data_IF_114521137480
#
_entry.id   IF_114521137480
#
_cell.length_a   1.000
_cell.length_b   1.000
_cell.length_c   1.000
_cell.angle_alpha   90.00
_cell.angle_beta   90.00
_cell.angle_gamma   90.00
#
_symmetry.space_group_name_H-M   'P 1'
#
loop_
_entity.id
_entity.type
_entity.pdbx_description
1 polymer ?
#
# COMPACT_ATOMS: atom_id res chain seq x y z
N UNK A 1 7.09 -8.31 -9.82
CA UNK A 1 5.58 -8.77 -9.38
C UNK A 1 4.25 -7.46 -10.04
N UNK A 2 3.12 -8.42 -10.17
CA UNK A 2 2.38 -7.78 -11.37
C UNK A 2 2.11 -6.49 -9.99
N UNK A 3 2.34 -6.16 -8.82
CA UNK A 3 2.00 -4.97 -8.30
C UNK A 3 3.27 -4.04 -8.34
N UNK A 4 4.54 -4.13 -8.32
CA UNK A 4 5.53 -3.26 -9.30
C UNK A 4 5.20 -3.08 -10.99
N UNK A 5 4.48 -3.67 -11.63
CA UNK A 5 4.05 -3.27 -12.66
C UNK A 5 3.27 -2.66 -13.08
N UNK A 6 2.17 -2.58 -12.25
CA UNK A 6 0.86 -1.90 -11.86
C UNK A 6 1.67 0.01 -11.27
N UNK A 7 2.45 -0.62 -10.29
CA UNK A 7 2.52 0.86 -9.64
C UNK A 7 3.64 1.75 -10.54
N UNK A 8 4.22 0.93 -11.85
CA UNK A 8 5.26 1.60 -12.97
C UNK A 8 4.21 2.12 -13.46
N UNK A 9 2.72 1.55 -14.28
CA UNK A 9 2.10 1.89 -14.99
C UNK A 9 1.63 3.46 -14.54
N UNK A 10 0.92 3.31 -13.02
CA UNK A 10 0.70 4.45 -12.45
C UNK A 10 1.41 5.40 -11.90
N UNK A 11 2.58 5.33 -12.06
CA UNK A 11 3.63 6.17 -11.61
C UNK A 11 3.90 7.05 -13.01
N UNK A 12 3.92 6.45 -14.56
CA UNK A 12 4.10 6.72 -15.92
C UNK A 12 2.73 8.11 -16.14
N UNK A 13 1.74 7.68 -15.76
CA UNK A 13 0.63 7.98 -16.20
C UNK A 13 0.69 9.31 -15.51
N UNK A 14 0.42 9.41 -13.80
CA UNK A 14 0.92 10.07 -13.20
C UNK A 14 1.98 11.46 -13.47
N UNK A 15 3.18 10.71 -14.17
CA UNK A 15 3.39 12.21 -14.56
C UNK A 15 3.17 12.49 -15.92
N UNK A 16 2.59 11.93 -17.22
CA UNK A 16 1.72 12.36 -18.28
C UNK A 16 0.62 13.11 -17.93
N UNK A 17 0.18 13.22 -16.60
CA UNK A 17 -1.25 13.79 -16.50
C UNK A 17 -0.48 15.32 -15.73
N UNK A 18 0.05 15.34 -15.04
CA UNK A 18 1.40 16.51 -14.89
C UNK A 18 1.87 17.63 -15.88
N UNK A 19 2.68 16.85 -16.75
CA UNK A 19 2.86 17.29 -17.99
C UNK A 19 1.67 17.86 -19.00
N UNK A 20 0.53 17.75 -18.49
CA UNK A 20 -0.51 17.85 -19.34
C UNK A 20 -1.14 19.52 -18.63
N UNK A 21 -0.89 19.29 -17.52
CA UNK A 21 -1.38 20.73 -16.32
C UNK A 21 -0.09 21.69 -16.63
N UNK A 22 1.04 20.81 -16.19
CA UNK A 22 2.26 22.16 -16.82
C UNK A 22 2.77 22.61 -17.79
N UNK A 23 2.91 23.82 -18.36
CA UNK A 23 3.38 24.19 -19.64
C UNK A 23 5.33 23.76 -20.10
N UNK A 24 5.91 24.00 -19.24
CA UNK A 24 7.24 23.60 -18.89
C UNK A 24 7.35 22.00 -18.45
N UNK A 25 7.97 21.56 -19.56
CA UNK A 25 8.31 19.69 -19.05
C UNK A 25 9.48 20.24 -17.47
N UNK A 26 10.22 20.86 -17.58
CA UNK A 26 10.66 21.43 -16.58
C UNK A 26 10.78 21.41 -15.03
N UNK A 27 9.01 22.37 -15.15
CA UNK A 27 8.61 22.11 -13.78
C UNK A 27 7.98 20.83 -13.81
N UNK A 28 7.71 20.10 -14.52
CA UNK A 28 7.14 18.85 -14.18
C UNK A 28 8.36 17.92 -13.19
N UNK A 29 9.51 17.64 -14.16
CA UNK A 29 10.58 17.24 -13.84
C UNK A 29 11.11 17.62 -12.53
N UNK A 30 11.14 18.54 -11.67
CA UNK A 30 10.98 19.18 -10.57
C UNK A 30 10.25 18.90 -9.59
N UNK A 31 8.84 18.73 -9.69
CA UNK A 31 7.81 17.86 -8.80
C UNK A 31 8.61 16.99 -7.86
N UNK A 32 8.44 17.26 -7.00
CA UNK A 32 8.95 16.22 -5.48
C UNK A 32 7.89 15.68 -4.93
N UNK A 33 7.17 14.42 -5.85
CA UNK A 33 5.77 13.55 -5.27
C UNK A 33 6.54 12.22 -4.87
N UNK A 34 6.06 11.87 -3.87
CA UNK A 34 5.77 10.83 -2.68
C UNK A 34 4.30 10.09 -3.21
N UNK A 35 4.81 8.99 -3.62
CA UNK A 35 3.75 7.72 -3.05
C UNK A 35 3.67 6.74 -1.70
N UNK A 36 2.83 6.54 -1.45
CA UNK A 36 2.77 5.63 -0.23
C UNK A 36 2.43 4.06 -0.65
N UNK A 37 2.99 3.40 -0.15
CA UNK A 37 2.52 1.54 -0.99
C UNK A 37 2.32 0.83 0.09
N UNK A 38 1.04 0.20 0.31
CA UNK A 38 0.78 -0.49 1.59
C UNK A 38 1.30 -1.50 1.09
N UNK A 39 1.58 -2.49 2.22
CA UNK A 39 2.50 -3.63 2.40
C UNK A 39 2.19 -4.81 2.84
N UNK A 40 1.08 -5.95 2.94
CA UNK A 40 0.86 -6.93 3.81
C UNK A 40 1.98 -7.19 4.50
N UNK A 41 1.89 -7.30 6.00
CA UNK A 41 3.06 -7.50 7.55
C UNK A 41 2.42 -8.87 7.71
N UNK A 42 1.42 -9.71 7.48
CA UNK A 42 1.26 -11.16 7.84
C UNK A 42 1.95 -11.86 7.30
N UNK A 43 2.09 -12.00 5.97
CA UNK A 43 2.81 -13.09 5.63
C UNK A 43 4.29 -13.15 6.16
N UNK A 44 4.86 -12.59 6.56
CA UNK A 44 6.18 -11.98 7.82
C UNK A 44 6.30 -12.46 8.93
N UNK A 45 5.27 -12.94 9.44
CA UNK A 45 4.72 -13.46 11.04
C UNK A 45 4.35 -15.02 11.08
N UNK A 46 4.32 -15.73 9.57
CA UNK A 46 4.57 -17.09 9.05
C UNK A 46 2.99 -17.51 8.92
N UNK A 47 1.75 -16.52 9.01
CA UNK A 47 0.27 -16.68 9.15
C UNK A 47 -0.12 -17.33 7.90
N UNK A 48 -0.10 -18.65 7.93
CA UNK A 48 -1.11 -18.73 6.90
C UNK A 48 -2.86 -18.57 6.90
N UNK A 49 -3.09 -18.30 5.31
CA UNK A 49 -4.52 -18.00 4.90
C UNK A 49 -5.18 -17.23 6.30
N UNK A 50 -6.48 -17.24 5.55
CA UNK A 50 -7.99 -16.71 6.26
C UNK A 50 -8.38 -18.03 7.03
N UNK A 51 -8.44 -18.37 7.95
CA UNK A 51 -9.42 -19.58 8.49
C UNK A 51 -10.83 -19.70 7.71
N UNK A 52 -10.99 -20.28 7.20
CA UNK A 52 -12.34 -21.06 6.35
C UNK A 52 -13.83 -20.54 7.61
N UNK A 53 -14.50 -20.04 7.13
CA UNK A 53 -15.73 -19.55 7.99
C UNK A 53 -16.44 -20.99 8.47
N UNK A 54 -16.28 -21.34 10.17
CA UNK A 54 -16.24 -22.10 10.72
C UNK A 54 -15.12 -22.83 11.83
N UNK A 55 -13.68 -21.84 11.25
CA UNK A 55 -12.60 -22.05 12.22
C UNK A 55 -12.33 -20.84 13.00
N UNK A 56 -13.09 -20.47 13.93
CA UNK A 56 -12.91 -19.41 14.96
C UNK A 56 -11.56 -20.32 15.66
N UNK A 57 -10.55 -19.82 15.73
CA UNK A 57 -9.53 -20.18 16.52
C UNK A 57 -10.12 -21.07 17.93
N UNK A 58 -10.35 -21.79 17.71
CA UNK A 58 -10.61 -22.82 19.23
C UNK A 58 -9.35 -22.50 20.02
N UNK A 59 -9.12 -21.66 20.90
CA UNK A 59 -7.73 -21.50 21.86
C UNK A 59 -6.41 -21.62 21.21
N UNK A 60 -5.76 -20.92 21.85
CA UNK A 60 -4.56 -20.91 21.73
C UNK A 60 -3.28 -20.90 20.49
N UNK A 61 -3.98 -20.38 19.48
CA UNK A 61 -3.43 -19.95 17.79
C UNK A 61 -3.18 -18.56 17.78
N UNK A 62 -2.17 -17.74 18.19
CA UNK A 62 -1.94 -16.23 17.84
C UNK A 62 -2.21 -15.67 16.66
N UNK A 63 -3.26 -16.29 15.84
CA UNK A 63 -3.73 -15.84 14.16
C UNK A 63 -3.40 -14.48 14.52
N UNK A 64 -2.81 -13.56 14.36
CA UNK A 64 -3.05 -11.92 14.14
C UNK A 64 -4.68 -11.23 13.68
N UNK A 65 -5.60 -11.41 14.44
CA UNK A 65 -6.92 -10.99 14.22
C UNK A 65 -6.85 -9.32 13.78
N UNK A 66 -7.26 -8.60 12.80
CA UNK A 66 -7.07 -7.44 12.61
C UNK A 66 -6.18 -7.01 11.65
N UNK A 67 -6.06 -5.49 11.49
CA UNK A 67 -5.62 -4.99 10.20
C UNK A 67 -3.81 -5.30 10.43
N UNK A 68 -2.71 -5.51 10.10
CA UNK A 68 -1.86 -5.77 9.65
C UNK A 68 -1.40 -5.62 8.40
N UNK A 69 -0.90 -3.92 8.42
CA UNK A 69 -0.07 -3.65 6.94
C UNK A 69 1.17 -2.88 7.64
N UNK A 70 2.15 -2.54 6.49
CA UNK A 70 2.73 -1.52 6.60
C UNK A 70 2.75 -0.29 5.51
N UNK A 71 3.75 0.12 5.72
CA UNK A 71 3.59 1.54 4.29
C UNK A 71 4.98 1.63 3.89
N UNK A 72 5.12 1.79 2.86
CA UNK A 72 6.24 2.39 2.18
C UNK A 72 6.22 3.69 1.22
N UNK A 73 7.15 4.28 1.64
CA UNK A 73 7.21 5.89 0.68
C UNK A 73 8.56 5.60 -0.04
N UNK A 74 7.66 5.82 -1.32
CA UNK A 74 8.29 5.67 -2.58
C UNK A 74 8.14 6.75 -3.57
N UNK A 75 9.60 7.49 -3.68
CA UNK A 75 9.83 8.88 -4.86
C UNK A 75 9.17 8.78 -6.44
N UNK A 76 8.06 9.10 -6.89
CA UNK A 76 7.95 8.74 -7.63
C UNK A 76 9.16 9.80 -9.09
N UNK A 77 9.60 8.71 -9.84
CA UNK A 77 10.18 9.60 -10.95
C UNK A 77 9.71 10.11 -11.97
N UNK A 78 9.89 11.66 -11.49
CA UNK A 78 9.30 12.46 -12.72
C UNK A 78 9.81 12.85 -13.26
N UNK A 79 11.17 12.66 -13.83
CA UNK A 79 11.99 13.15 -15.04
C UNK A 79 11.23 12.25 -16.10
N UNK A 80 11.82 13.12 -17.12
CA UNK A 80 11.25 12.17 -18.80
C UNK A 80 12.33 11.09 -18.78
N UNK A 81 11.69 9.55 -18.92
CA UNK A 81 12.23 8.61 -19.23
C UNK A 81 12.47 8.20 -20.86
N UNK A 82 13.18 7.62 -21.49
CA UNK A 82 12.99 7.28 -23.32
C UNK A 82 12.38 6.02 -22.79
N UNK A 83 12.50 5.35 -22.21
CA UNK A 83 11.64 3.97 -22.54
C UNK A 83 10.85 4.10 -21.20
N UNK A 84 9.61 3.69 -21.55
CA UNK A 84 8.24 3.80 -20.44
C UNK A 84 8.23 2.52 -19.69
N UNK A 85 8.95 1.48 -19.96
CA UNK A 85 9.36 0.12 -19.19
C UNK A 85 10.31 0.75 -18.10
N UNK A 86 11.03 1.82 -18.00
CA UNK A 86 12.35 2.24 -16.73
C UNK A 86 11.39 2.37 -15.73
N UNK A 87 10.04 2.83 -16.02
CA UNK A 87 8.77 3.24 -14.65
C UNK A 87 8.98 2.16 -14.09
N UNK A 88 8.74 1.03 -14.72
CA UNK A 88 8.46 -0.34 -13.99
C UNK A 88 9.65 -0.83 -13.63
N UNK A 89 10.58 -0.70 -13.55
CA UNK A 89 12.23 -1.21 -13.68
C UNK A 89 12.32 -0.41 -12.41
N UNK A 90 12.53 0.39 -12.09
CA UNK A 90 12.36 1.72 -11.00
C UNK A 90 11.56 1.10 -9.85
N UNK A 91 10.13 0.88 -10.15
CA UNK A 91 8.82 0.88 -9.18
C UNK A 91 9.48 -0.42 -8.94
N UNK A 92 10.24 -1.44 -9.26
CA UNK A 92 10.66 -3.03 -8.76
C UNK A 92 11.83 -2.55 -7.84
N UNK A 93 12.54 -1.89 -8.59
CA UNK A 93 13.67 -1.84 -7.33
C UNK A 93 13.96 -1.19 -6.50
N UNK A 94 12.74 0.21 -6.56
CA UNK A 94 12.56 0.95 -4.74
C UNK A 94 11.61 0.14 -4.08
N UNK A 95 10.82 -1.08 -4.63
CA UNK A 95 9.70 -1.71 -3.79
C UNK A 95 11.02 -2.74 -3.35
N UNK A 96 11.84 -3.46 -3.95
CA UNK A 96 12.91 -4.40 -3.14
C UNK A 96 13.88 -4.09 -2.24
N UNK A 97 14.09 -2.76 -2.54
CA UNK A 97 15.08 -1.81 -1.91
C UNK A 97 14.22 -1.79 -0.40
N UNK A 98 13.24 -1.23 -0.79
CA UNK A 98 12.21 -1.00 0.73
C UNK A 98 11.80 -2.01 1.53
N UNK A 99 11.42 -3.05 0.72
CA UNK A 99 10.88 -4.69 1.41
C UNK A 99 12.36 -5.46 2.30
N UNK A 100 13.47 -4.81 1.28
CA UNK A 100 14.78 -5.74 2.19
C UNK A 100 15.12 -4.29 3.32
N UNK A 101 15.09 -3.19 3.00
CA UNK A 101 15.26 -2.54 4.11
C UNK A 101 14.80 -2.82 5.65
N UNK A 102 15.22 -2.47 6.69
CA UNK A 102 14.95 -2.33 7.94
C UNK A 102 13.92 -1.45 8.15
N UNK A 103 13.88 -0.83 7.28
CA UNK A 103 12.57 0.53 7.53
C UNK A 103 11.19 0.02 7.78
N UNK A 104 10.96 -1.36 7.00
CA UNK A 104 9.53 -1.91 7.16
C UNK A 104 9.14 -2.10 8.47
N UNK A 105 10.32 -2.70 9.65
CA UNK A 105 10.67 -3.02 11.04
C UNK A 105 10.96 -2.35 11.35
N UNK A 106 11.27 -0.97 11.51
CA UNK A 106 10.84 0.49 12.48
C UNK A 106 9.55 0.78 12.15
N UNK A 107 9.03 1.04 11.19
CA UNK A 107 7.74 1.71 10.58
C UNK A 107 6.97 1.16 12.11
N UNK A 108 6.91 -0.22 11.58
CA UNK A 108 6.04 -1.42 12.15
C UNK A 108 6.11 -1.25 13.65
N UNK A 109 7.18 -1.36 14.26
CA UNK A 109 7.71 -1.05 16.05
C UNK A 109 7.10 0.37 16.28
N UNK A 110 7.38 1.34 15.31
CA UNK A 110 6.73 2.66 15.77
C UNK A 110 5.42 3.17 15.87
N UNK A 111 5.17 2.08 14.87
CA UNK A 111 3.35 2.19 15.09
C UNK A 111 2.71 1.47 16.14
N UNK A 112 3.52 0.34 16.39
CA UNK A 112 2.79 -0.56 17.86
C UNK A 112 3.43 0.23 19.07
N UNK A 113 4.15 1.42 19.00
CA UNK A 113 4.51 1.59 20.27
C UNK A 113 3.74 3.31 20.32
N UNK A 114 3.29 3.71 19.05
CA UNK A 114 2.46 4.84 19.27
C UNK A 114 1.16 4.46 19.65
N UNK A 115 0.48 2.99 19.21
CA UNK A 115 -0.71 2.46 19.89
C UNK A 115 -0.49 2.38 21.01
N UNK A 116 0.29 1.69 21.88
CA UNK A 116 1.17 1.33 23.05
C UNK A 116 0.71 2.92 23.98
N UNK A 117 1.07 3.83 23.32
CA UNK A 117 1.48 5.12 24.28
C UNK A 117 0.64 6.17 23.87
N UNK A 118 -0.43 6.52 22.75
CA UNK A 118 -1.24 7.19 22.08
C UNK A 118 -2.18 6.44 21.99
N UNK A 119 -2.89 5.18 22.09
CA UNK A 119 -3.89 4.31 21.80
C UNK A 119 -4.43 4.42 20.68
N UNK A 120 -5.66 4.00 19.94
CA UNK A 120 -5.79 3.28 18.35
C UNK A 120 -5.83 5.01 18.27
N UNK A 121 -6.61 5.67 18.42
CA UNK A 121 -6.74 7.27 18.60
C UNK A 121 -5.56 7.94 17.42
N UNK A 122 -4.42 8.04 18.71
CA UNK A 122 -3.70 8.45 18.35
C UNK A 122 -2.65 7.72 16.84
N UNK A 123 -2.84 6.80 17.07
CA UNK A 123 -2.04 5.69 15.82
C UNK A 123 -3.06 6.01 14.27
N UNK A 124 -4.53 6.23 14.55
CA UNK A 124 -5.08 6.63 13.61
C UNK A 124 -5.04 7.74 13.01
N UNK A 125 -4.79 9.44 13.98
CA UNK A 125 -4.18 10.15 13.68
C UNK A 125 -2.27 10.41 13.16
N UNK A 126 -1.81 9.62 13.53
CA UNK A 126 -0.02 9.39 12.70
C UNK A 126 -0.08 8.79 11.64
N UNK A 127 -1.45 8.16 10.97
CA UNK A 127 -1.70 7.13 10.02
C UNK A 127 -2.31 8.53 8.52
N UNK A 128 -3.44 9.33 9.47
CA UNK A 128 -3.91 10.26 8.87
C UNK A 128 -2.99 11.39 8.06
N UNK A 129 -1.87 11.44 9.11
CA UNK A 129 -0.89 12.76 8.61
C UNK A 129 0.14 12.15 8.17
N UNK A 130 0.24 10.83 7.85
CA UNK A 130 1.17 9.96 6.29
C UNK A 130 0.27 10.36 5.48
N UNK A 131 -0.77 9.92 5.89
CA UNK A 131 -1.56 9.97 3.99
C UNK A 131 -1.58 11.48 3.75
N UNK A 132 -1.70 12.18 4.55
CA UNK A 132 -2.04 13.49 3.74
C UNK A 132 -0.63 14.65 3.21
N UNK A 133 0.20 14.17 3.74
CA UNK A 133 1.62 14.15 3.54
C UNK A 133 1.91 13.71 2.15
N UNK A 134 1.41 12.96 1.55
CA UNK A 134 1.64 11.74 0.50
C UNK A 134 0.72 12.26 -0.66
N UNK A 135 1.54 12.56 -1.87
CA UNK A 135 0.55 12.77 -3.01
C UNK A 135 -0.26 11.43 -3.55
N UNK A 136 0.17 10.25 -3.37
CA UNK A 136 -0.87 9.14 -4.44
C UNK A 136 -0.47 8.06 -3.11
N UNK A 137 -1.82 6.86 -2.98
CA UNK A 137 -1.54 6.19 -1.98
C UNK A 137 -1.90 4.94 -3.20
N UNK A 138 -1.09 3.51 -3.31
CA UNK A 138 -1.28 2.55 -3.94
C UNK A 138 -1.25 1.39 -2.94
N UNK A 139 -2.40 0.82 -2.81
CA UNK A 139 -2.80 -0.51 -2.38
C UNK A 139 -3.11 -1.94 -2.69
N UNK A 140 -2.31 -2.70 -2.81
CA UNK A 140 -2.58 -3.87 -3.29
C UNK A 140 -3.02 -5.47 -2.41
N UNK A 141 -3.58 -5.86 -2.34
CA UNK A 141 -4.19 -7.26 -1.57
C UNK A 141 -4.46 -8.28 -2.47
N UNK A 142 -3.97 -9.44 -2.43
CA UNK A 142 -4.64 -10.69 -3.41
C UNK A 142 -5.68 -11.01 -2.18
N UNK A 143 -6.81 -10.79 -3.47
CA UNK A 143 -8.02 -10.89 -1.95
C UNK A 143 -8.46 -12.38 -1.97
N UNK A 144 -9.22 -13.09 -1.02
CA UNK A 144 -9.57 -14.27 -0.81
C UNK A 144 -9.94 -14.49 -2.30
N UNK A 145 -8.99 -16.13 -2.75
CA UNK A 145 -9.60 -16.62 -3.93
C UNK A 145 -10.74 -18.05 -3.81
N UNK A 146 -11.75 -17.89 -2.08
CA UNK A 146 -12.18 -18.61 -2.39
C UNK A 146 -14.02 -17.81 -3.01
N UNK A 147 -14.77 -18.80 -3.27
CA UNK A 147 -16.19 -18.04 -3.86
C UNK A 147 -16.80 -17.22 -2.46
N UNK A 148 -17.24 -15.96 -2.86
CA UNK A 148 -17.88 -15.43 -1.46
C UNK A 148 -19.15 -15.85 -1.95
N UNK A 149 -20.21 -16.13 -1.22
CA UNK A 149 -21.97 -15.98 -1.34
C UNK A 149 -22.24 -15.40 -0.08
N UNK A 150 -23.35 -14.30 -0.06
CA UNK A 150 -24.32 -13.36 0.46
C UNK A 150 -25.69 -13.99 0.60
N UNK A 151 -26.25 -14.41 1.54
CA UNK A 151 -27.53 -15.03 1.88
C UNK A 151 -27.84 -16.28 0.84
N UNK A 152 -26.48 -17.03 0.89
CA UNK A 152 -26.93 -18.13 -0.22
C UNK A 152 -26.80 -17.82 -1.97
N UNK A 153 -26.80 -16.78 -2.42
CA UNK A 153 -26.34 -16.26 -3.34
C UNK A 153 -24.68 -15.81 -3.72
N UNK A 154 -24.36 -16.57 -4.75
CA UNK A 154 -22.81 -16.23 -5.44
C UNK A 154 -22.97 -14.90 -5.65
N UNK A 155 -21.75 -14.11 -4.82
CA UNK A 155 -21.20 -13.12 -5.06
C UNK A 155 -20.10 -13.14 -6.54
N UNK A 156 -20.92 -12.05 -7.65
CA UNK A 156 -19.68 -11.93 -8.73
C UNK A 156 -18.31 -11.20 -8.84
N UNK A 157 -18.61 -10.26 -7.86
CA UNK A 157 -17.43 -9.55 -7.26
C UNK A 157 -17.30 -8.48 -6.23
N UNK A 158 -17.16 -8.01 -5.79
CA UNK A 158 -16.91 -7.01 -4.71
C UNK A 158 -15.40 -5.77 -4.80
N UNK A 159 -16.15 -4.75 -4.33
CA UNK A 159 -15.34 -3.46 -4.38
C UNK A 159 -14.99 -3.05 -3.46
N UNK A 160 -13.67 -2.65 -2.42
CA UNK A 160 -13.54 -2.00 -1.19
C UNK A 160 -13.79 -0.43 -1.67
N UNK A 161 -14.51 0.51 -1.12
CA UNK A 161 -13.94 2.17 -0.95
C UNK A 161 -13.52 2.58 0.36
N UNK A 162 -12.50 3.12 0.40
CA UNK A 162 -11.77 3.65 2.12
C UNK A 162 -11.90 4.93 2.36
N UNK A 163 -13.05 5.37 2.72
CA UNK A 163 -13.21 6.46 3.95
C UNK A 163 -12.75 7.37 5.30
N UNK A 164 -12.47 8.35 4.96
CA UNK A 164 -11.94 9.15 5.88
C UNK A 164 -10.60 8.93 5.90
N UNK A 165 -10.23 9.37 4.62
CA UNK A 165 -8.71 9.46 4.02
C UNK A 165 -8.86 10.80 3.34
N UNK A 166 -7.72 11.07 3.81
CA UNK A 166 -7.20 12.94 3.24
C UNK A 166 -7.09 12.66 1.67
N UNK A 167 -7.57 13.49 1.28
CA UNK A 167 -8.18 13.58 -0.38
C UNK A 167 -7.35 14.69 -0.99
#
# INVERSE_FOLDING_TARGET
TVNDVVMGVVFYGFRLYCQMDLPDPKQTENLKVTAIALINTRSRHGTKGVPNEGEMPKSKTRTPQGNSFGFLHLKVPMKKLENPLEYVQRAKHMTDKKKMSLATFVIAKLISYITRFKGPEGTARAMYNTLANTTLSVTNVNGPTEKLSFIGYKVKSGFFSVSGIPQ
#
